data_IF_159923657756
#
_entry.id   IF_159923657756
#
_cell.length_a   1.000
_cell.length_b   1.000
_cell.length_c   1.000
_cell.angle_alpha   90.00
_cell.angle_beta   90.00
_cell.angle_gamma   90.00
#
_symmetry.space_group_name_H-M   'P 1'
#
loop_
_entity.id
_entity.type
_entity.pdbx_description
1 polymer ?
#
# COMPACT_ATOMS: atom_id res chain seq x y z
N UNK A 1 -4.73 8.46 15.78
CA UNK A 1 -4.12 7.97 16.82
C UNK A 1 -4.83 6.76 17.75
N UNK A 2 -5.64 6.96 18.40
CA UNK A 2 -6.58 5.69 19.11
C UNK A 2 -6.77 4.90 18.33
N UNK A 3 -8.00 5.08 17.25
CA UNK A 3 -8.60 4.17 16.35
C UNK A 3 -7.50 3.37 15.95
N UNK A 4 -6.03 3.49 15.12
CA UNK A 4 -5.19 3.15 14.97
C UNK A 4 -4.69 2.07 15.77
N UNK A 5 -4.32 2.60 16.77
CA UNK A 5 -3.59 2.03 18.46
C UNK A 5 -4.85 0.24 18.78
N UNK A 6 -5.85 0.39 18.78
CA UNK A 6 -7.23 0.22 18.78
C UNK A 6 -7.02 -1.02 17.13
N UNK A 7 -6.89 -1.17 16.73
CA UNK A 7 -6.66 -2.04 15.27
C UNK A 7 -5.76 -2.84 15.41
N UNK A 8 -4.31 -2.22 16.05
CA UNK A 8 -3.58 -3.33 16.04
C UNK A 8 -3.73 -4.24 17.34
N UNK A 9 -4.34 -3.57 18.20
CA UNK A 9 -4.37 -4.37 19.90
C UNK A 9 -5.46 -5.49 19.34
N UNK A 10 -6.36 -5.19 18.14
CA UNK A 10 -7.68 -6.09 17.96
C UNK A 10 -6.92 -7.11 17.09
N UNK A 11 -5.81 -7.18 15.99
CA UNK A 11 -5.44 -7.79 15.49
C UNK A 11 -5.64 -8.94 15.20
N UNK A 12 -5.54 -10.21 16.09
CA UNK A 12 -5.30 -11.16 16.00
C UNK A 12 -7.02 -11.49 16.02
N UNK A 13 -8.00 -10.91 16.98
CA UNK A 13 -9.51 -11.43 17.10
C UNK A 13 -9.87 -10.70 15.51
N UNK A 14 -9.56 -9.55 15.07
CA UNK A 14 -10.50 -9.20 13.67
C UNK A 14 -9.19 -10.51 12.44
N UNK A 15 -8.12 -11.10 12.86
CA UNK A 15 -7.76 -12.38 11.75
C UNK A 15 -9.06 -13.87 12.35
N UNK A 16 -9.35 -13.64 14.10
CA UNK A 16 -9.95 -15.06 14.06
C UNK A 16 -11.27 -14.72 12.90
N UNK A 17 -12.03 -13.85 12.74
CA UNK A 17 -13.43 -13.31 12.26
C UNK A 17 -13.08 -13.22 10.65
N UNK A 18 -11.61 -13.68 10.33
CA UNK A 18 -11.51 -13.02 8.92
C UNK A 18 -11.76 -11.94 8.71
N UNK A 19 -11.26 -11.26 8.98
CA UNK A 19 -10.91 -9.96 8.77
C UNK A 19 -9.60 -9.62 8.77
N UNK A 20 -8.76 -9.43 7.52
CA UNK A 20 -7.29 -8.98 7.60
C UNK A 20 -6.98 -7.70 7.71
N UNK A 21 -6.19 -7.74 8.91
CA UNK A 21 -5.45 -5.92 9.28
C UNK A 21 -4.46 -6.36 8.89
N UNK A 22 -4.31 -4.89 7.56
CA UNK A 22 -2.94 -4.73 6.87
C UNK A 22 -2.56 -3.32 6.88
N UNK A 23 -0.72 -3.36 6.64
CA UNK A 23 -0.60 -1.82 6.61
C UNK A 23 0.39 -1.74 5.34
N UNK A 24 -0.17 -1.00 4.87
CA UNK A 24 0.60 -0.66 3.38
C UNK A 24 1.55 0.56 3.19
N UNK A 25 2.14 0.39 2.62
CA UNK A 25 3.36 1.18 2.13
C UNK A 25 4.14 1.44 0.77
N UNK A 26 4.75 2.29 0.67
CA UNK A 26 5.43 2.36 -1.03
C UNK A 26 6.92 2.64 -0.76
N UNK A 27 7.74 2.01 -1.41
CA UNK A 27 9.21 2.36 -1.34
C UNK A 27 9.27 2.50 -2.86
N UNK A 28 9.71 3.75 -3.39
CA UNK A 28 9.77 4.50 -4.51
C UNK A 28 11.14 4.50 -4.88
N UNK A 29 11.75 4.15 -5.98
CA UNK A 29 13.22 4.73 -6.45
C UNK A 29 14.22 3.57 -5.67
N UNK A 30 13.38 2.56 -5.87
CA UNK A 30 14.90 1.38 -5.66
C UNK A 30 15.24 0.99 -6.47
N UNK A 31 16.85 1.03 -6.46
CA UNK A 31 17.72 1.25 -7.37
C UNK A 31 18.48 -0.19 -7.75
N UNK A 32 19.03 -1.15 -8.58
CA UNK A 32 19.65 -2.02 -8.42
C UNK A 32 21.41 -1.43 -9.21
N UNK A 33 21.77 -0.76 -8.10
CA UNK A 33 23.39 -0.79 -8.49
C UNK A 33 24.25 -2.02 -8.53
N UNK A 34 25.25 -1.80 -9.86
CA UNK A 34 26.31 -2.84 -10.39
C UNK A 34 27.56 -2.22 -10.03
N UNK A 35 28.64 -2.57 -9.63
CA UNK A 35 29.90 -1.93 -9.43
C UNK A 35 30.53 -1.73 -11.09
N UNK A 36 31.24 -0.69 -11.54
CA UNK A 36 31.89 -0.75 -12.38
C UNK A 36 33.17 -1.41 -12.55
N UNK A 37 33.84 -1.61 -11.31
CA UNK A 37 34.95 -2.31 -11.04
C UNK A 37 34.99 -3.48 -9.39
N UNK A 38 36.32 -4.41 -9.50
CA UNK A 38 36.50 -5.16 -8.51
C UNK A 38 36.74 -4.05 -7.15
N UNK A 39 36.39 -4.43 -5.88
CA UNK A 39 36.77 -3.98 -4.85
C UNK A 39 38.38 -4.01 -4.90
N UNK A 40 39.39 -2.98 -4.38
CA UNK A 40 40.76 -3.68 -4.08
C UNK A 40 40.55 -4.38 -2.95
N UNK A 41 42.03 -5.22 -3.09
CA UNK A 41 42.49 -5.93 -1.87
C UNK A 41 42.34 -5.07 -0.84
N UNK A 42 42.85 -5.43 0.51
CA UNK A 42 43.66 -4.59 1.48
C UNK A 42 45.06 -5.17 1.37
N UNK A 43 45.36 -3.85 2.23
CA UNK A 43 46.91 -4.40 1.79
C UNK A 43 47.92 -4.00 3.22
N UNK A 44 49.10 -4.34 3.66
CA UNK A 44 49.69 -3.18 4.90
C UNK A 44 49.74 -1.82 4.92
N UNK A 45 48.76 -1.20 5.65
CA UNK A 45 48.32 0.38 5.63
C UNK A 45 47.81 0.76 5.44
N UNK A 46 46.42 -0.07 4.26
CA UNK A 46 45.78 0.39 3.38
C UNK A 46 44.46 -0.92 3.33
N UNK A 47 43.48 -0.09 4.52
CA UNK A 47 42.50 -1.08 4.86
C UNK A 47 41.35 -0.97 2.88
N UNK A 48 40.80 -2.17 2.90
CA UNK A 48 40.07 -2.86 1.64
C UNK A 48 39.40 -1.58 1.31
N UNK A 49 39.55 -1.36 -0.31
CA UNK A 49 38.90 -0.23 -1.14
C UNK A 49 37.74 -0.58 -1.21
N UNK A 50 36.23 -0.07 -1.33
CA UNK A 50 35.23 -0.27 -1.90
C UNK A 50 35.77 0.10 -3.20
N UNK A 51 34.59 -0.35 -4.41
CA UNK A 51 34.51 0.68 -5.48
C UNK A 51 33.37 1.73 -4.80
N UNK A 52 33.15 2.90 -5.61
CA UNK A 52 32.37 4.10 -5.66
C UNK A 52 31.78 3.73 -6.62
N UNK A 53 32.31 4.06 -7.99
CA UNK A 53 31.42 4.25 -9.18
C UNK A 53 30.44 2.82 -9.30
N UNK A 54 29.60 3.49 -10.04
CA UNK A 54 28.42 2.23 -10.45
C UNK A 54 27.63 2.81 -11.43
N UNK A 55 27.03 1.73 -12.35
CA UNK A 55 25.98 1.84 -13.17
C UNK A 55 24.41 1.85 -12.94
N UNK A 56 23.84 2.19 -13.12
CA UNK A 56 22.01 2.84 -12.55
C UNK A 56 21.30 1.44 -13.62
N UNK A 57 20.55 0.36 -13.20
CA UNK A 57 19.82 -0.09 -13.62
C UNK A 57 18.44 0.03 -13.90
N UNK A 58 18.46 1.78 -13.71
CA UNK A 58 16.79 2.21 -13.48
C UNK A 58 16.64 2.34 -11.87
N UNK A 59 14.88 2.25 -11.72
CA UNK A 59 14.54 2.31 -10.71
C UNK A 59 13.03 1.58 -10.43
N UNK A 60 12.75 0.99 -9.20
CA UNK A 60 11.34 0.42 -9.45
C UNK A 60 10.79 1.04 -8.07
N UNK A 61 9.52 0.62 -8.02
CA UNK A 61 8.63 0.87 -7.09
C UNK A 61 7.51 -0.68 -6.48
N UNK A 62 8.15 -0.84 -4.87
CA UNK A 62 7.89 -1.62 -4.19
C UNK A 62 6.33 -1.02 -3.36
N UNK A 63 5.18 -1.96 -3.39
CA UNK A 63 3.76 -1.38 -2.93
C UNK A 63 4.08 -2.68 -1.51
N UNK A 64 3.84 -2.91 -0.80
CA UNK A 64 4.17 -3.85 0.41
C UNK A 64 3.00 -4.24 1.47
N UNK A 65 2.12 -5.11 2.17
CA UNK A 65 1.23 -5.15 2.85
C UNK A 65 2.19 -5.94 3.96
N UNK A 66 1.67 -5.33 5.35
CA UNK A 66 2.66 -5.62 6.33
C UNK A 66 1.17 -6.58 7.16
N UNK A 67 1.29 -8.22 6.66
CA UNK A 67 -0.26 -8.38 7.41
C UNK A 67 0.07 -8.68 9.56
N UNK A 68 -0.41 -7.71 10.01
CA UNK A 68 -0.44 -7.48 11.33
C UNK A 68 -0.51 -8.48 12.21
N UNK A 69 -1.64 -9.41 12.23
CA UNK A 69 -1.79 -10.92 13.02
C UNK A 69 -0.94 -11.88 12.74
N UNK A 70 -0.05 -11.86 11.12
CA UNK A 70 0.79 -12.80 11.30
C UNK A 70 1.74 -12.24 11.30
N UNK A 71 2.37 -11.02 11.13
CA UNK A 71 3.76 -10.84 11.23
C UNK A 71 4.55 -10.95 9.96
N UNK A 72 4.01 -10.73 9.12
CA UNK A 72 4.30 -11.22 7.28
C UNK A 72 3.89 -9.86 6.29
N UNK A 73 4.75 -10.00 5.63
CA UNK A 73 4.62 -9.16 3.81
C UNK A 73 3.97 -10.11 3.36
N UNK A 74 2.62 -9.60 2.74
CA UNK A 74 1.95 -10.39 1.73
C UNK A 74 1.56 -9.86 0.46
N UNK A 75 1.65 -10.60 -1.08
CA UNK A 75 1.01 -9.99 -1.85
C UNK A 75 2.07 -9.11 -2.31
N UNK A 76 3.00 -8.63 -2.47
CA UNK A 76 3.97 -7.66 -2.67
C UNK A 76 3.95 -7.33 -3.99
N UNK A 77 3.76 -6.21 -4.54
CA UNK A 77 3.40 -5.63 -6.26
C UNK A 77 4.38 -4.83 -6.34
N UNK A 78 5.38 -5.02 -7.12
CA UNK A 78 7.13 -4.30 -8.52
C UNK A 78 6.41 -3.90 -9.36
N UNK A 79 7.10 -2.64 -9.24
CA UNK A 79 6.82 -2.11 -10.74
C UNK A 79 7.31 -0.71 -11.04
N UNK A 80 7.27 -0.39 -12.23
CA UNK A 80 8.35 1.25 -12.40
C UNK A 80 7.55 2.33 -12.24
N UNK A 81 6.09 2.38 -11.51
CA UNK A 81 5.46 3.25 -10.66
C UNK A 81 4.60 2.55 -9.45
N UNK A 82 3.94 3.81 -9.25
CA UNK A 82 3.19 3.69 -7.85
C UNK A 82 2.00 4.33 -8.36
N UNK A 83 1.50 4.86 -9.59
CA UNK A 83 0.49 5.75 -9.88
C UNK A 83 -1.28 5.13 -9.31
N UNK A 84 -2.13 5.52 -9.69
CA UNK A 84 -3.74 5.47 -9.16
C UNK A 84 -3.68 3.93 -9.66
N UNK A 85 -3.44 3.67 -10.94
CA UNK A 85 -3.82 2.29 -11.09
C UNK A 85 -3.11 1.21 -10.32
N UNK A 86 -2.00 1.45 -10.42
CA UNK A 86 -0.67 0.60 -10.13
C UNK A 86 -1.29 0.29 -8.57
N UNK A 87 -1.87 1.25 -7.62
CA UNK A 87 -1.84 1.05 -5.88
C UNK A 87 -3.56 0.48 -6.53
N UNK A 88 -4.45 0.38 -7.28
CA UNK A 88 -6.01 0.07 -7.25
C UNK A 88 -5.47 -1.54 -7.84
N UNK A 89 -4.59 -1.96 -8.40
CA UNK A 89 -4.21 -3.25 -8.81
C UNK A 89 -3.17 -4.38 -7.50
N UNK A 90 -2.58 -3.24 -6.87
CA UNK A 90 -2.33 -3.78 -5.82
C UNK A 90 -3.22 -4.67 -4.51
N UNK A 91 -4.05 -3.17 -4.60
CA UNK A 91 -5.45 -3.65 -3.37
C UNK A 91 -6.11 -4.84 -4.18
N UNK A 92 -6.51 -5.16 -5.47
CA UNK A 92 -7.63 -6.11 -6.23
C UNK A 92 -6.05 -7.42 -6.00
N UNK A 93 -5.23 -7.46 -6.15
CA UNK A 93 -4.16 -8.72 -6.09
C UNK A 93 -4.44 -8.96 -4.30
N UNK A 94 -3.98 -8.12 -3.33
CA UNK A 94 -3.94 -8.80 -1.53
C UNK A 94 -5.28 -9.17 -1.93
N UNK A 95 -6.57 -8.80 -2.12
CA UNK A 95 -8.07 -9.38 -1.89
C UNK A 95 -8.30 -10.52 -2.74
N UNK A 96 -8.01 -10.74 -3.52
CA UNK A 96 -7.76 -11.92 -4.34
C UNK A 96 -6.91 -13.14 -3.43
N UNK A 97 -6.47 -12.53 -2.66
CA UNK A 97 -5.90 -14.04 -2.18
C UNK A 97 -6.88 -14.75 -0.85
N UNK A 98 -8.02 -13.67 -0.39
CA UNK A 98 -8.72 -14.35 0.18
C UNK A 98 -10.17 -13.22 -0.05
N UNK A 99 -11.17 -13.56 -1.11
CA UNK A 99 -11.99 -12.98 -1.90
C UNK A 99 -13.03 -12.63 -1.49
N UNK A 100 -13.71 -13.47 -0.04
CA UNK A 100 -15.11 -13.44 0.96
C UNK A 100 -14.26 -13.00 2.01
N UNK A 101 -13.35 -12.98 2.18
CA UNK A 101 -12.81 -12.19 3.91
C UNK A 101 -13.17 -10.68 3.79
N UNK A 102 -13.14 -10.40 4.76
CA UNK A 102 -13.19 -8.95 5.06
C UNK A 102 -11.21 -8.08 5.30
N UNK A 103 -11.52 -6.85 5.06
CA UNK A 103 -10.01 -5.87 4.66
C UNK A 103 -10.06 -5.08 4.94
N UNK A 104 -8.97 -4.42 6.02
CA UNK A 104 -8.25 -2.91 6.62
C UNK A 104 -7.55 -2.77 6.37
N UNK A 105 -7.19 -1.80 5.48
CA UNK A 105 -6.04 -1.25 5.02
C UNK A 105 -5.63 0.32 5.67
N UNK A 106 -4.41 0.16 6.65
CA UNK A 106 -3.82 0.92 7.20
C UNK A 106 -3.03 1.97 6.37
N UNK A 107 -3.30 2.87 5.92
CA UNK A 107 -2.09 3.74 4.96
C UNK A 107 -2.08 5.05 5.04
N UNK A 108 -1.19 5.74 4.87
CA UNK A 108 -1.01 7.29 4.45
C UNK A 108 -2.04 8.43 3.96
N UNK A 109 -2.10 9.67 3.77
CA UNK A 109 -3.37 9.83 2.96
C UNK A 109 -2.44 10.64 1.73
N UNK A 110 -1.91 9.50 0.96
CA UNK A 110 -1.64 9.70 -0.58
C UNK A 110 -2.93 10.15 -1.54
N UNK A 111 -2.84 10.71 -2.50
CA UNK A 111 -3.66 10.59 -3.14
C UNK A 111 -3.95 9.21 -4.47
N UNK A 112 -3.61 8.61 -4.49
CA UNK A 112 -3.76 7.30 -5.03
C UNK A 112 -3.94 6.45 -4.24
N UNK A 113 -4.01 6.85 -3.52
CA UNK A 113 -5.18 5.88 -2.29
C UNK A 113 -6.30 6.43 -1.91
N UNK A 114 -6.73 7.81 -2.20
CA UNK A 114 -7.83 8.09 -2.29
C UNK A 114 -8.66 8.62 -3.62
N UNK A 115 -8.55 7.22 -4.59
CA UNK A 115 -8.40 7.42 -6.06
C UNK A 115 -9.62 7.17 -6.59
N UNK A 116 -10.85 7.76 -7.73
CA UNK A 116 -12.12 7.41 -8.32
C UNK A 116 -11.58 5.57 -8.31
N UNK A 117 -10.68 5.52 -9.08
CA UNK A 117 -10.26 4.09 -9.67
C UNK A 117 -10.73 3.19 -8.24
N UNK A 118 -10.08 3.14 -7.10
CA UNK A 118 -10.21 2.65 -6.13
C UNK A 118 -11.22 2.32 -5.65
N UNK A 119 -12.42 3.41 -5.46
CA UNK A 119 -13.44 3.75 -5.12
C UNK A 119 -14.44 2.61 -6.04
N UNK A 120 -14.97 2.55 -7.07
CA UNK A 120 -15.03 2.20 -8.02
C UNK A 120 -14.84 0.96 -7.98
N UNK A 121 -13.74 0.08 -7.81
CA UNK A 121 -13.57 -1.06 -7.99
C UNK A 121 -13.85 -1.74 -6.44
N UNK A 122 -14.04 -1.32 -5.17
CA UNK A 122 -14.22 -1.11 -3.67
C UNK A 122 -15.93 -1.41 -3.83
N UNK A 123 -16.27 -0.46 -4.73
CA UNK A 123 -18.00 -0.72 -4.64
C UNK A 123 -18.61 -2.19 -5.30
N UNK A 124 -17.92 -2.34 -6.85
CA UNK A 124 -17.75 -3.29 -7.40
C UNK A 124 -17.96 -4.99 -5.89
N UNK A 125 -16.47 -4.78 -5.64
CA UNK A 125 -16.02 -6.14 -4.62
C UNK A 125 -16.97 -5.89 -3.72
N UNK A 126 -17.49 -5.34 -3.21
CA UNK A 126 -18.47 -4.91 -2.03
C UNK A 126 -19.81 -5.39 -2.19
N UNK A 127 -20.32 -5.51 -3.60
CA UNK A 127 -21.46 -5.22 -4.37
C UNK A 127 -22.73 -4.36 -4.12
N UNK A 128 -22.04 -2.91 -4.19
CA UNK A 128 -22.79 -2.03 -3.43
C UNK A 128 -23.39 -1.30 -5.25
N UNK A 129 -24.76 -1.43 -4.97
CA UNK A 129 -25.50 -1.09 -5.88
C UNK A 129 -26.01 0.31 -6.39
N UNK A 130 -24.80 1.62 -5.40
CA UNK A 130 -25.61 2.66 -5.68
C UNK A 130 -24.94 3.84 -6.59
N UNK A 131 -26.00 4.74 -7.15
CA UNK A 131 -25.04 5.68 -8.00
C UNK A 131 -23.45 6.25 -7.16
N UNK A 132 -22.37 6.23 -7.95
CA UNK A 132 -21.36 6.44 -7.17
C UNK A 132 -21.03 8.24 -8.10
N UNK A 133 -21.87 8.54 -9.15
CA UNK A 133 -21.95 9.85 -9.60
C UNK A 133 -20.93 10.31 -10.25
N UNK A 134 -20.49 11.23 -10.55
CA UNK A 134 -19.47 11.71 -11.75
C UNK A 134 -18.43 12.13 -11.41
N UNK A 135 -16.92 11.55 -11.80
CA UNK A 135 -15.93 11.98 -11.14
C UNK A 135 -15.34 13.59 -11.25
N UNK A 136 -15.07 14.14 -10.09
CA UNK A 136 -14.85 15.72 -10.58
C UNK A 136 -16.32 17.19 -10.56
N UNK A 137 -17.45 16.29 -10.34
CA UNK A 137 -18.74 16.68 -10.50
C UNK A 137 -19.62 16.39 -9.08
N UNK A 138 -20.09 15.30 -9.22
CA UNK A 138 -21.39 14.68 -8.47
C UNK A 138 -21.23 13.50 -7.35
N UNK A 139 -21.42 13.25 -6.39
CA UNK A 139 -21.50 12.04 -5.72
C UNK A 139 -20.37 11.66 -5.31
N UNK A 140 -20.23 10.56 -4.84
CA UNK A 140 -19.22 9.70 -4.05
C UNK A 140 -17.77 10.39 -4.80
N UNK A 141 -17.62 10.04 -5.97
CA UNK A 141 -16.86 10.65 -7.37
C UNK A 141 -16.31 12.21 -7.74
N UNK A 142 -17.46 12.50 -6.75
CA UNK A 142 -16.80 14.51 -6.34
C UNK A 142 -15.81 14.35 -6.33
N UNK A 143 -15.51 14.67 -5.12
CA UNK A 143 -14.01 14.36 -4.06
C UNK A 143 -13.10 13.69 -4.17
N UNK A 144 -11.86 13.84 -3.29
CA UNK A 144 -11.30 12.99 -2.22
C UNK A 144 -11.91 12.55 -0.89
N UNK A 145 -12.20 13.96 -0.66
CA UNK A 145 -13.13 13.75 1.07
C UNK A 145 -14.00 13.00 0.40
N UNK A 146 -15.06 12.92 -0.23
CA UNK A 146 -15.84 11.94 -0.45
C UNK A 146 -15.70 10.76 -0.69
N UNK A 147 -14.60 9.97 -1.79
CA UNK A 147 -13.63 9.04 -1.97
C UNK A 147 -13.31 8.60 -0.57
N UNK A 148 -13.06 9.05 0.15
CA UNK A 148 -12.23 8.79 1.71
C UNK A 148 -13.29 8.49 2.84
N UNK A 149 -14.54 9.41 2.60
CA UNK A 149 -15.41 8.70 3.86
C UNK A 149 -16.21 7.51 2.65
N UNK A 150 -16.04 7.17 1.82
CA UNK A 150 -16.56 5.62 1.12
C UNK A 150 -15.49 4.68 1.68
N UNK A 151 -14.34 4.63 1.12
CA UNK A 151 -13.24 4.16 1.10
C UNK A 151 -13.08 3.72 2.80
N UNK A 152 -13.38 4.69 4.00
CA UNK A 152 -13.38 4.41 5.17
C UNK A 152 -14.62 4.08 6.13
N UNK A 153 -15.61 3.71 5.02
CA UNK A 153 -16.91 3.03 6.19
C UNK A 153 -16.78 2.07 6.53
N UNK A 154 -17.03 2.12 7.78
CA UNK A 154 -16.94 0.26 8.45
C UNK A 154 -17.82 -0.63 8.27
N UNK A 155 -18.92 -0.46 7.59
CA UNK A 155 -19.63 -1.50 7.08
C UNK A 155 -19.33 -2.11 5.87
N UNK A 156 -18.04 -1.58 5.30
CA UNK A 156 -17.53 -1.77 4.23
C UNK A 156 -16.52 -3.43 4.03
N UNK A 157 -16.62 -4.65 3.80
CA UNK A 157 -16.06 -5.91 3.61
C UNK A 157 -14.42 -5.31 3.16
N UNK A 158 -14.15 -4.13 2.49
CA UNK A 158 -12.82 -3.92 2.23
C UNK A 158 -12.86 -2.54 2.52
N UNK A 159 -12.35 -2.04 3.46
CA UNK A 159 -12.23 -0.41 4.08
C UNK A 159 -10.18 -0.07 4.40
N UNK A 160 -10.36 1.22 4.54
CA UNK A 160 -9.44 2.30 4.65
C UNK A 160 -9.11 2.79 5.49
N UNK A 161 -8.10 2.15 6.58
CA UNK A 161 -7.99 3.45 7.63
C UNK A 161 -6.82 4.59 7.31
N UNK A 162 -7.20 5.83 7.41
CA UNK A 162 -6.00 6.50 6.59
C UNK A 162 -4.99 7.43 8.38
N UNK A 163 -4.10 7.34 8.38
CA UNK A 163 -3.38 7.74 9.68
C UNK A 163 -3.02 8.90 9.39
N UNK A 164 -3.59 9.91 10.27
CA UNK A 164 -3.18 11.43 10.59
C UNK A 164 -2.14 12.27 9.80
N UNK A 165 -2.22 13.08 8.82
CA UNK A 165 -1.41 13.68 7.98
C UNK A 165 -0.29 14.61 8.88
N UNK A 166 0.31 14.42 9.88
CA UNK A 166 2.06 14.70 10.81
C UNK A 166 2.41 13.37 11.79
N UNK A 167 2.19 12.08 10.76
CA UNK A 167 2.92 10.66 11.74
C UNK A 167 3.77 10.84 10.36
N UNK A 168 5.55 10.83 10.46
CA UNK A 168 6.46 10.47 9.51
C UNK A 168 7.22 9.84 10.75
#
# INVERSE_FOLDING_TARGET
MRQVCQLYESAAELEAHQIHLVSTDEMTGIQALERLHPDQAMQPGQPRRLEFEYERHGTLSLIANWHVALGKVIAPSIGPTRKEFDFANHIAKTVETAPDDGWVFLLDQLNTHRSASLVRWVAVCCGIDSDLGVKGQSGILQSMETHTAFLSDPSHRIRFVYIPKHTS
#
